data_IF_345749009653
#
_entry.id   IF_345749009653
#
_cell.length_a   1.000
_cell.length_b   1.000
_cell.length_c   1.000
_cell.angle_alpha   90.00
_cell.angle_beta   90.00
_cell.angle_gamma   90.00
#
_symmetry.space_group_name_H-M   'P 1'
#
loop_
_entity.id
_entity.type
_entity.pdbx_description
1 polymer ?
#
# COMPACT_ATOMS: atom_id res chain seq x y z
N UNK A 1 -18.58 -24.93 10.54
CA UNK A 1 -19.65 -23.97 10.31
C UNK A 1 -18.31 -22.81 10.05
N UNK A 2 -17.51 -23.31 8.81
CA UNK A 2 -16.31 -22.02 8.48
C UNK A 2 -17.54 -20.94 7.52
N UNK A 3 -16.92 -19.83 8.21
CA UNK A 3 -18.27 -18.84 7.75
C UNK A 3 -17.01 -18.48 6.61
N UNK A 4 -17.70 -18.72 5.28
CA UNK A 4 -16.61 -17.87 3.82
C UNK A 4 -16.18 -16.53 4.55
N UNK A 5 -15.82 -16.39 4.90
CA UNK A 5 -14.55 -14.51 5.22
C UNK A 5 -14.75 -14.60 3.54
N UNK A 6 -15.93 -13.41 3.58
CA UNK A 6 -15.81 -13.07 1.75
C UNK A 6 -14.29 -11.96 2.22
N UNK A 7 -13.92 -11.97 1.03
CA UNK A 7 -12.46 -11.67 0.86
C UNK A 7 -12.79 -10.59 0.46
N UNK A 8 -12.55 -9.62 1.11
CA UNK A 8 -13.21 -7.73 0.39
C UNK A 8 -11.49 -7.39 -0.30
N UNK A 9 -12.03 -7.54 -1.89
CA UNK A 9 -11.80 -7.16 -3.36
C UNK A 9 -12.10 -5.31 -3.24
N UNK A 10 -11.12 -4.98 -3.47
CA UNK A 10 -10.85 -3.58 -3.89
C UNK A 10 -10.09 -3.07 -5.17
N UNK A 11 -10.65 -3.20 -6.22
CA UNK A 11 -10.68 -2.50 -7.61
C UNK A 11 -10.37 -1.20 -8.07
N UNK A 12 -8.92 -0.95 -8.58
CA UNK A 12 -8.41 0.29 -9.10
C UNK A 12 -8.17 0.26 -10.41
N UNK A 13 -8.45 1.07 -11.14
CA UNK A 13 -8.06 1.53 -12.71
C UNK A 13 -6.92 1.18 -13.39
N UNK A 14 -6.12 2.47 -12.51
CA UNK A 14 -4.95 2.67 -13.11
C UNK A 14 -3.90 2.62 -11.54
N UNK A 15 -2.72 2.25 -11.58
CA UNK A 15 -1.68 2.81 -10.54
C UNK A 15 -0.24 3.11 -11.64
N UNK A 16 -0.05 4.46 -10.83
CA UNK A 16 1.08 4.68 -12.31
C UNK A 16 2.64 4.93 -10.85
N UNK A 17 3.52 3.80 -10.80
CA UNK A 17 4.81 4.61 -10.35
C UNK A 17 5.67 4.83 -11.30
N UNK A 18 6.19 6.06 -11.00
CA UNK A 18 6.89 6.60 -11.49
C UNK A 18 8.13 7.33 -10.95
N UNK A 19 9.40 6.53 -11.02
CA UNK A 19 10.78 7.18 -10.52
C UNK A 19 11.10 7.12 -11.89
N UNK A 20 12.54 8.25 -11.51
CA UNK A 20 13.49 8.75 -12.71
C UNK A 20 14.24 7.77 -13.62
N UNK A 21 14.23 6.69 -12.89
CA UNK A 21 14.95 5.47 -13.69
C UNK A 21 13.70 4.06 -14.08
N UNK A 22 12.79 4.22 -13.38
CA UNK A 22 11.60 2.95 -13.81
C UNK A 22 10.38 3.55 -14.33
N UNK A 23 9.76 3.50 -15.64
CA UNK A 23 8.00 3.67 -15.07
C UNK A 23 7.38 2.22 -15.15
N UNK A 24 6.59 2.32 -14.43
CA UNK A 24 5.92 0.84 -13.67
C UNK A 24 4.30 1.18 -13.59
N UNK A 25 3.61 0.51 -14.65
CA UNK A 25 1.72 0.94 -14.98
C UNK A 25 1.04 -0.29 -14.68
N UNK A 26 0.14 -0.40 -13.97
CA UNK A 26 -0.67 -1.39 -13.22
C UNK A 26 -1.96 -0.87 -13.64
N UNK A 27 -2.49 -1.82 -14.64
CA UNK A 27 -4.14 -2.03 -15.06
C UNK A 27 -4.78 -2.76 -14.48
N UNK A 28 -6.30 -2.34 -13.73
CA UNK A 28 -7.23 -3.74 -13.67
C UNK A 28 -6.56 -4.08 -12.39
N UNK A 29 -6.27 -3.28 -11.68
CA UNK A 29 -5.68 -3.65 -10.26
C UNK A 29 -7.11 -4.41 -9.64
N UNK A 30 -6.36 -5.45 -8.89
CA UNK A 30 -7.49 -6.52 -7.76
C UNK A 30 -7.09 -6.42 -6.59
N UNK A 31 -7.05 -5.95 -5.48
CA UNK A 31 -6.36 -6.15 -4.18
C UNK A 31 -7.32 -6.40 -3.65
N UNK A 32 -6.70 -7.70 -2.97
CA UNK A 32 -7.65 -8.80 -2.52
C UNK A 32 -7.15 -8.99 -0.36
N UNK A 33 -7.48 -9.27 0.16
CA UNK A 33 -7.10 -10.10 1.55
C UNK A 33 -6.68 -8.53 2.08
N UNK A 34 -6.89 -7.49 2.20
CA UNK A 34 -6.30 -6.33 2.96
C UNK A 34 -7.63 -6.34 4.09
N UNK A 35 -8.60 -6.48 3.86
CA UNK A 35 -10.24 -6.69 4.71
C UNK A 35 -9.46 -7.54 5.98
N UNK A 36 -8.79 -8.83 5.83
CA UNK A 36 -8.29 -9.64 6.78
C UNK A 36 -7.14 -9.05 7.83
N UNK A 37 -6.26 -7.35 7.11
CA UNK A 37 -5.48 -7.12 8.53
C UNK A 37 -6.28 -6.06 9.38
N UNK A 38 -5.86 -6.88 10.66
CA UNK A 38 -5.76 -6.23 11.91
C UNK A 38 -5.05 -4.84 12.20
N UNK A 39 -5.61 -4.38 12.72
CA UNK A 39 -4.59 -2.88 13.80
C UNK A 39 -4.40 -3.72 15.09
N UNK A 40 -2.54 -3.88 15.01
CA UNK A 40 -2.09 -3.92 16.70
C UNK A 40 -1.77 -2.50 17.59
N UNK A 41 -2.67 -1.66 17.38
CA UNK A 41 -2.84 -0.37 17.89
C UNK A 41 -2.25 0.91 17.49
N UNK A 42 -2.58 2.00 17.89
CA UNK A 42 -2.21 3.23 17.68
C UNK A 42 -1.40 3.78 18.73
N UNK A 43 0.02 4.67 18.51
CA UNK A 43 0.96 5.18 19.16
C UNK A 43 0.77 6.84 19.21
N UNK A 44 0.41 7.57 19.88
CA UNK A 44 0.09 9.18 19.60
C UNK A 44 1.44 9.65 20.05
N UNK A 45 1.78 10.54 19.77
CA UNK A 45 3.06 11.69 19.74
C UNK A 45 2.74 12.69 19.67
N UNK A 46 1.75 13.45 20.41
CA UNK A 46 1.41 14.64 20.13
C UNK A 46 2.45 15.77 20.01
N UNK A 47 3.37 15.94 20.98
CA UNK A 47 4.78 16.35 21.51
C UNK A 47 5.69 16.26 20.31
N UNK A 48 5.45 15.63 19.43
CA UNK A 48 6.09 15.49 18.18
C UNK A 48 5.29 15.63 17.03
N UNK A 49 4.01 16.27 17.13
CA UNK A 49 3.05 16.20 16.01
C UNK A 49 2.85 14.97 15.27
N UNK A 50 2.85 13.30 15.45
CA UNK A 50 2.44 12.73 14.86
C UNK A 50 1.99 11.49 15.76
N UNK A 51 1.14 10.71 14.68
CA UNK A 51 0.37 9.35 15.34
C UNK A 51 0.88 8.02 14.49
N UNK A 52 1.10 6.71 14.90
CA UNK A 52 1.85 5.72 14.29
C UNK A 52 0.14 4.74 14.25
N UNK A 53 0.06 4.08 13.50
CA UNK A 53 -1.01 2.94 13.24
C UNK A 53 -0.19 1.84 12.60
N UNK A 54 -0.62 0.73 13.27
CA UNK A 54 0.56 -0.49 12.85
C UNK A 54 -0.70 -1.54 12.79
N UNK A 55 -0.62 -1.93 11.63
CA UNK A 55 -1.08 -2.86 10.60
C UNK A 55 -0.78 -4.05 10.73
N UNK A 56 -1.10 -5.60 11.12
CA UNK A 56 -0.91 -6.54 10.46
C UNK A 56 -1.73 -7.20 9.56
N UNK A 57 -0.99 -7.63 8.38
CA UNK A 57 -1.33 -8.30 7.14
C UNK A 57 -1.48 -9.90 7.32
N UNK A 58 -2.31 -10.78 7.79
CA UNK A 58 -1.58 -12.16 7.25
C UNK A 58 -1.45 -12.26 6.18
N UNK A 59 -2.05 -12.16 4.69
CA UNK A 59 -2.31 -12.40 3.58
C UNK A 59 -2.77 -11.31 3.01
N UNK A 60 -2.51 -10.43 1.78
CA UNK A 60 -2.95 -9.58 0.96
C UNK A 60 -2.18 -10.27 -0.81
N UNK A 61 -3.28 -10.17 -1.50
CA UNK A 61 -2.66 -9.58 -2.79
C UNK A 61 -2.98 -8.69 -3.80
N UNK A 62 -1.86 -8.09 -5.02
CA UNK A 62 -2.64 -7.52 -5.98
C UNK A 62 -2.47 -8.29 -7.49
N UNK A 63 -3.41 -8.59 -7.77
CA UNK A 63 -3.46 -8.77 -9.23
C UNK A 63 -3.78 -7.85 -10.36
N UNK A 64 -3.07 -7.60 -11.34
CA UNK A 64 -3.22 -6.59 -12.69
C UNK A 64 -2.63 -7.16 -14.21
N UNK A 65 -2.91 -6.37 -14.82
CA UNK A 65 -2.39 -5.80 -16.42
C UNK A 65 -1.60 -5.00 -15.71
N UNK A 66 0.41 -5.40 -16.26
CA UNK A 66 1.24 -4.63 -16.05
C UNK A 66 1.93 -4.12 -17.25
N UNK A 67 2.93 -3.09 -17.06
CA UNK A 67 3.62 -2.56 -18.30
C UNK A 67 4.69 -1.84 -17.41
N UNK A 68 6.00 -2.16 -17.35
CA UNK A 68 7.20 -2.27 -17.04
C UNK A 68 8.41 -1.80 -17.83
N UNK A 69 9.48 -0.60 -17.77
CA UNK A 69 10.07 0.04 -18.67
C UNK A 69 11.00 0.89 -18.03
N UNK A 70 12.19 0.33 -17.91
CA UNK A 70 13.12 1.53 -17.41
C UNK A 70 14.49 0.75 -16.97
N UNK A 71 15.29 1.39 -15.85
CA UNK A 71 16.46 0.93 -14.89
C UNK A 71 15.92 0.73 -13.60
N UNK A 72 17.09 -0.50 -12.75
CA UNK A 72 17.07 -0.64 -11.38
C UNK A 72 18.89 -0.88 -11.14
N UNK A 73 19.18 0.49 -10.57
CA UNK A 73 21.08 0.19 -10.89
C UNK A 73 21.28 -0.12 -12.55
N UNK A 74 22.11 -0.82 -12.58
CA UNK A 74 22.77 -1.15 -14.04
C UNK A 74 21.41 -2.31 -14.71
N UNK A 75 20.21 -2.70 -14.28
CA UNK A 75 19.61 -3.81 -14.59
C UNK A 75 18.89 -2.55 -15.70
N UNK A 76 18.87 -3.40 -17.17
CA UNK A 76 17.35 -2.88 -17.83
C UNK A 76 15.95 -3.87 -17.38
N UNK A 77 15.15 -3.39 -17.09
CA UNK A 77 13.37 -4.21 -16.79
C UNK A 77 13.15 -3.75 -17.96
N UNK A 78 12.43 -4.83 -18.42
CA UNK A 78 11.29 -4.53 -19.67
C UNK A 78 10.36 -5.59 -19.73
N UNK A 79 9.02 -5.49 -19.55
CA UNK A 79 7.75 -6.36 -19.51
C UNK A 79 6.52 -5.66 -19.42
N UNK A 80 5.31 -6.59 -19.98
CA UNK A 80 4.06 -6.54 -20.33
C UNK A 80 3.53 -7.81 -19.85
N UNK A 81 2.14 -7.84 -19.21
CA UNK A 81 1.20 -8.81 -19.36
C UNK A 81 0.58 -9.10 -17.94
N UNK A 82 0.18 -10.19 -17.48
CA UNK A 82 -0.46 -10.12 -16.11
C UNK A 82 0.74 -10.38 -14.95
N UNK A 83 0.16 -9.73 -13.72
CA UNK A 83 1.18 -9.46 -12.97
C UNK A 83 0.35 -10.48 -11.23
N UNK A 84 0.48 -10.81 -10.55
CA UNK A 84 0.41 -11.30 -9.39
C UNK A 84 1.54 -11.11 -8.10
N UNK A 85 1.43 -9.83 -7.21
CA UNK A 85 2.08 -10.08 -6.21
C UNK A 85 1.35 -10.17 -5.34
N UNK A 86 1.80 -11.14 -4.12
CA UNK A 86 1.14 -11.44 -2.93
C UNK A 86 2.34 -11.32 -1.27
N UNK A 87 1.68 -10.55 -0.40
CA UNK A 87 2.56 -10.07 0.66
C UNK A 87 1.64 -11.73 1.83
N UNK A 88 2.86 -11.90 2.44
CA UNK A 88 2.39 -12.87 4.16
C UNK A 88 2.78 -12.35 5.04
N UNK A 89 2.09 -12.03 5.75
CA UNK A 89 2.32 -11.55 7.39
C UNK A 89 3.53 -9.85 7.47
N UNK A 90 2.64 -9.16 6.59
CA UNK A 90 2.86 -7.96 6.20
C UNK A 90 2.63 -7.18 7.33
N UNK A 91 4.19 -6.41 7.95
CA UNK A 91 3.75 -5.27 8.78
C UNK A 91 4.01 -4.15 8.45
N UNK A 92 2.34 -3.22 8.11
CA UNK A 92 2.55 -1.83 8.19
C UNK A 92 2.63 -0.92 9.04
N UNK A 93 4.14 0.29 9.49
CA UNK A 93 3.47 1.07 9.86
C UNK A 93 3.23 2.02 9.39
N UNK A 94 2.24 3.00 9.58
CA UNK A 94 1.81 4.47 8.66
C UNK A 94 1.99 5.18 9.94
N UNK A 95 2.94 6.36 9.70
CA UNK A 95 2.88 7.54 10.63
C UNK A 95 1.89 8.28 9.50
N UNK A 96 1.30 9.16 10.24
CA UNK A 96 0.39 10.42 10.03
C UNK A 96 0.75 11.55 10.64
N UNK A 97 1.43 12.60 10.00
CA UNK A 97 2.02 13.94 10.76
C UNK A 97 0.63 14.66 10.84
N UNK A 98 0.56 15.24 12.25
CA UNK A 98 -0.12 16.32 12.50
C UNK A 98 0.18 17.64 12.04
N UNK A 99 -0.69 18.61 11.87
CA UNK A 99 -0.54 20.39 11.91
C UNK A 99 -1.62 21.01 12.70
N UNK A 100 -1.38 22.07 13.42
CA UNK A 100 -2.49 22.51 14.10
C UNK A 100 -3.34 23.17 13.49
N UNK A 101 -4.81 22.85 13.20
CA UNK A 101 -5.55 23.75 12.16
C UNK A 101 -6.75 24.59 13.28
N UNK A 102 -6.23 25.94 13.28
CA UNK A 102 -7.59 26.68 13.62
C UNK A 102 -8.53 26.86 12.86
N UNK A 103 -8.62 26.53 12.09
CA UNK A 103 -9.71 26.65 11.05
C UNK A 103 -10.46 26.17 10.05
N UNK A 104 -9.80 24.73 10.34
CA UNK A 104 -11.20 23.56 9.77
C UNK A 104 -12.04 22.85 10.61
N UNK A 105 -13.38 23.08 10.90
CA UNK A 105 -14.00 22.44 11.41
C UNK A 105 -13.86 21.78 12.83
N UNK A 106 -13.36 22.91 13.39
CA UNK A 106 -13.49 22.95 14.94
C UNK A 106 -12.35 21.54 15.21
N UNK A 107 -11.79 21.29 14.78
CA UNK A 107 -10.61 20.19 14.89
C UNK A 107 -9.27 20.35 15.27
N UNK A 108 -8.52 20.22 16.41
CA UNK A 108 -7.28 21.02 16.98
C UNK A 108 -6.53 19.97 15.97
N UNK A 109 -6.13 19.29 15.39
CA UNK A 109 -5.26 18.79 14.23
C UNK A 109 -5.57 17.99 12.65
N UNK A 110 -5.17 17.95 11.70
CA UNK A 110 -5.20 17.91 10.60
C UNK A 110 -3.85 17.04 10.48
N UNK A 111 -4.11 15.65 9.75
CA UNK A 111 -2.56 14.84 8.85
C UNK A 111 -2.31 15.82 7.99
N UNK A 112 -1.24 16.42 7.60
CA UNK A 112 -0.29 16.89 6.69
C UNK A 112 0.44 15.79 5.22
N UNK A 113 0.98 15.08 6.22
CA UNK A 113 1.62 14.22 5.41
C UNK A 113 1.64 12.84 6.06
N UNK A 114 1.95 11.68 5.79
CA UNK A 114 2.65 10.48 6.51
C UNK A 114 3.56 9.68 5.67
N UNK A 115 3.97 8.91 6.37
CA UNK A 115 5.30 7.93 5.93
C UNK A 115 4.94 6.58 6.23
N UNK A 116 5.44 5.87 5.42
CA UNK A 116 5.55 4.16 5.51
C UNK A 116 6.35 3.47 5.95
N UNK A 117 6.50 2.41 6.86
CA UNK A 117 7.50 1.72 7.20
C UNK A 117 6.72 0.43 6.73
N UNK A 118 7.22 -0.72 5.96
CA UNK A 118 7.09 -1.72 5.16
C UNK A 118 7.76 -2.86 5.73
N UNK A 119 7.39 -4.29 5.99
CA UNK A 119 7.91 -5.11 6.90
C UNK A 119 7.43 -6.43 6.21
N UNK A 120 7.37 -6.91 4.91
CA UNK A 120 6.66 -7.88 4.88
C UNK A 120 7.92 -9.61 5.09
N UNK A 121 7.13 -10.48 5.70
CA UNK A 121 7.83 -11.55 6.15
C UNK A 121 7.94 -12.00 4.71
N UNK A 122 7.25 -12.57 4.02
CA UNK A 122 6.98 -13.19 2.41
C UNK A 122 6.63 -12.40 1.62
N UNK A 123 6.74 -12.51 0.45
CA UNK A 123 6.84 -12.08 -0.91
C UNK A 123 6.51 -13.27 -1.96
N UNK A 124 5.29 -12.96 -2.96
CA UNK A 124 5.46 -13.89 -3.88
C UNK A 124 5.23 -13.08 -5.06
N UNK A 125 6.15 -13.18 -6.53
CA UNK A 125 5.98 -12.55 -7.23
C UNK A 125 5.75 -13.25 -8.35
N UNK A 126 4.64 -12.89 -9.00
CA UNK A 126 4.80 -13.81 -10.34
C UNK A 126 4.27 -12.89 -11.50
N UNK A 127 5.23 -12.62 -12.68
CA UNK A 127 4.97 -11.53 -13.94
C UNK A 127 5.17 -12.37 -15.11
N UNK A 128 3.97 -12.13 -15.95
CA UNK A 128 3.99 -12.81 -17.21
C UNK A 128 5.25 -11.83 -18.03
N UNK A 129 6.28 -12.42 -18.81
CA UNK A 129 6.99 -11.59 -19.59
C UNK A 129 7.87 -10.59 -19.01
N UNK A 130 8.23 -10.61 -18.00
CA UNK A 130 8.95 -9.75 -17.58
C UNK A 130 10.46 -10.47 -17.51
N UNK A 131 11.26 -9.26 -18.10
CA UNK A 131 12.61 -9.60 -18.52
C UNK A 131 13.88 -8.35 -17.85
N UNK A 132 14.90 -9.41 -17.28
CA UNK A 132 16.15 -8.51 -16.75
C UNK A 132 17.54 -8.62 -17.92
N UNK A 133 17.88 -7.50 -18.18
CA UNK A 133 19.13 -7.31 -18.91
C UNK A 133 20.20 -6.26 -18.29
N UNK A 134 21.35 -7.22 -18.46
CA UNK A 134 22.58 -6.16 -18.10
C UNK A 134 23.53 -5.99 -19.26
N UNK A 135 24.03 -5.66 -19.49
CA UNK A 135 24.87 -5.07 -20.63
C UNK A 135 24.51 -6.28 -21.80
N UNK A 136 23.26 -5.74 -22.43
CA UNK A 136 22.46 -6.26 -23.04
C UNK A 136 22.09 -8.40 -23.11
N UNK A 137 23.11 -8.83 -21.90
CA UNK A 137 22.70 -10.24 -21.79
C UNK A 137 21.60 -10.56 -20.27
N UNK A 138 21.15 -11.32 -20.68
CA UNK A 138 20.26 -12.18 -19.82
C UNK A 138 20.67 -12.06 -18.00
N UNK A 139 19.87 -11.18 -17.45
CA UNK A 139 20.67 -11.01 -15.78
C UNK A 139 19.95 -12.02 -15.24
N UNK A 140 20.34 -12.37 -13.67
CA UNK A 140 19.74 -13.32 -12.56
C UNK A 140 18.46 -13.14 -12.49
N UNK A 141 17.18 -13.80 -13.01
CA UNK A 141 15.53 -13.82 -12.67
C UNK A 141 15.49 -13.41 -10.95
N UNK A 142 15.82 -13.94 -10.19
CA UNK A 142 15.31 -14.19 -9.06
C UNK A 142 15.70 -13.08 -7.99
N UNK A 143 16.82 -12.18 -8.21
CA UNK A 143 17.57 -11.56 -7.81
C UNK A 143 17.20 -9.93 -7.96
N UNK A 144 16.69 -10.35 -9.49
CA UNK A 144 16.85 -9.03 -9.65
C UNK A 144 14.81 -8.89 -9.80
N UNK A 145 14.12 -9.72 -9.52
CA UNK A 145 12.70 -9.99 -9.19
C UNK A 145 12.51 -9.14 -7.43
N UNK A 146 13.55 -9.74 -7.11
CA UNK A 146 13.62 -9.30 -5.64
C UNK A 146 13.59 -7.61 -5.68
N UNK A 147 14.91 -7.17 -6.09
CA UNK A 147 15.33 -5.99 -6.59
C UNK A 147 14.16 -5.16 -6.90
N UNK A 148 13.55 -5.54 -7.85
CA UNK A 148 12.49 -5.01 -8.71
C UNK A 148 11.18 -4.49 -7.92
N UNK A 149 10.84 -5.69 -6.74
CA UNK A 149 9.63 -5.47 -5.75
C UNK A 149 10.16 -4.53 -4.87
N UNK A 150 11.37 -4.61 -4.06
CA UNK A 150 11.43 -3.20 -2.85
C UNK A 150 12.27 -2.12 -3.73
N UNK A 151 12.13 -1.95 -5.27
CA UNK A 151 11.96 -0.39 -5.70
C UNK A 151 10.41 -0.02 -6.07
N UNK A 152 9.49 -0.78 -6.40
CA UNK A 152 8.14 -0.43 -6.59
C UNK A 152 7.03 -0.52 -5.16
N UNK A 153 7.50 -1.33 -4.04
CA UNK A 153 6.90 -1.27 -3.07
C UNK A 153 6.40 -0.65 -2.22
N UNK A 154 7.62 0.41 -2.09
CA UNK A 154 6.65 1.73 -1.31
C UNK A 154 5.52 2.88 -2.48
N UNK A 155 6.12 3.04 -3.39
CA UNK A 155 5.57 3.53 -4.28
C UNK A 155 4.19 3.06 -4.40
N UNK A 156 4.05 1.49 -4.31
CA UNK A 156 3.22 1.11 -4.85
C UNK A 156 2.12 1.63 -3.59
N UNK A 157 2.35 1.11 -2.15
CA UNK A 157 1.80 0.92 -0.77
C UNK A 157 1.05 2.54 -0.55
N UNK A 158 2.21 3.58 -0.98
CA UNK A 158 1.89 4.49 -0.96
C UNK A 158 0.36 4.88 -1.75
N UNK A 159 0.58 4.92 -3.14
CA UNK A 159 -0.80 4.56 -4.10
C UNK A 159 -1.91 4.48 -3.51
N UNK A 160 -2.05 3.07 -2.53
CA UNK A 160 -3.13 2.23 -2.04
C UNK A 160 -3.57 2.70 -1.12
N UNK A 161 -2.28 3.50 -0.04
CA UNK A 161 -3.01 3.96 1.19
C UNK A 161 -3.50 5.34 1.31
N UNK A 162 -3.03 6.42 -0.17
CA UNK A 162 -3.40 7.68 -0.10
C UNK A 162 -4.95 7.76 0.07
N UNK A 163 -5.77 7.27 -0.53
CA UNK A 163 -7.18 7.68 -0.65
C UNK A 163 -7.70 7.37 0.71
N UNK A 164 -7.39 6.10 1.65
CA UNK A 164 -7.49 6.24 3.35
C UNK A 164 -6.93 7.19 4.10
N UNK A 165 -5.69 7.97 3.77
CA UNK A 165 -5.15 8.88 4.45
C UNK A 165 -5.59 10.16 4.43
N UNK A 166 -6.62 10.29 3.29
CA UNK A 166 -7.02 11.58 2.70
C UNK A 166 -8.26 11.90 3.28
N UNK A 167 -9.06 9.99 3.27
CA UNK A 167 -10.61 10.16 4.46
C UNK A 167 -9.93 10.57 5.73
N UNK A 168 -9.11 10.17 6.80
CA UNK A 168 -8.73 10.58 8.15
C UNK A 168 -8.60 12.12 7.74
N UNK A 169 -7.89 12.55 7.36
CA UNK A 169 -8.05 14.07 6.92
C UNK A 169 -9.39 14.86 7.68
N UNK A 170 -10.57 13.62 7.25
CA UNK A 170 -12.00 14.72 7.20
C UNK A 170 -12.71 13.42 8.25
N UNK A 171 -11.95 12.43 9.33
CA UNK A 171 -12.82 12.08 10.22
C UNK A 171 -12.72 12.79 11.57
N UNK A 172 -12.04 14.01 11.97
CA UNK A 172 -11.74 14.08 13.18
C UNK A 172 -13.55 14.60 13.86
N UNK A 173 -14.84 13.94 13.09
CA UNK A 173 -16.07 15.03 13.30
C UNK A 173 -16.68 13.65 14.15
N UNK A 174 -15.50 12.72 14.63
CA UNK A 174 -16.09 11.42 15.07
C UNK A 174 -15.49 10.73 16.69
N UNK A 175 -14.19 11.46 16.99
CA UNK A 175 -13.55 10.85 17.98
C UNK A 175 -13.94 11.45 19.59
N UNK A 176 -14.70 11.85 19.34
CA UNK A 176 -15.32 11.71 20.93
C UNK A 176 -15.80 10.11 21.63
N UNK A 177 -15.66 9.54 20.57
CA UNK A 177 -16.08 8.42 21.47
C UNK A 177 -15.46 6.75 21.18
N UNK A 178 -14.20 6.56 19.54
CA UNK A 178 -13.53 5.55 19.72
C UNK A 178 -12.28 4.82 20.43
N UNK A 179 -13.08 3.88 21.37
CA UNK A 179 -11.84 2.96 21.67
C UNK A 179 -11.32 1.75 19.94
N UNK A 180 -10.04 1.93 20.46
CA UNK A 180 -9.08 0.83 19.91
C UNK A 180 -9.66 -0.27 18.31
N UNK A 181 -11.45 -0.47 17.97
CA UNK A 181 -11.42 -1.35 16.59
C UNK A 181 -12.02 -0.37 15.70
N UNK A 182 -12.38 0.73 15.49
CA UNK A 182 -13.34 1.12 14.32
C UNK A 182 -13.13 2.48 13.33
N UNK A 183 -11.40 2.17 13.25
CA UNK A 183 -11.24 2.99 12.14
C UNK A 183 -11.02 2.02 10.64
N UNK A 184 -10.56 1.04 11.05
CA UNK A 184 -10.27 0.13 9.58
C UNK A 184 -11.78 -0.20 9.46
N UNK A 185 -12.38 -0.60 10.32
CA UNK A 185 -13.36 -1.58 10.14
C UNK A 185 -14.34 -0.92 9.37
N UNK A 186 -15.25 0.38 10.09
CA UNK A 186 -15.81 1.18 9.30
C UNK A 186 -15.02 1.77 7.91
N UNK A 187 -14.06 2.12 7.49
CA UNK A 187 -13.35 2.06 6.46
C UNK A 187 -13.63 0.98 5.51
N UNK A 188 -13.38 -0.39 5.78
CA UNK A 188 -14.06 -1.62 5.00
C UNK A 188 -15.61 -1.55 5.07
N UNK A 189 -15.95 -1.81 5.83
CA UNK A 189 -17.59 -1.55 5.92
C UNK A 189 -18.13 -0.42 5.05
N UNK A 190 -17.54 0.55 4.43
CA UNK A 190 -18.22 1.81 3.98
C UNK A 190 -17.69 2.26 2.79
N UNK A 191 -16.44 1.32 2.52
CA UNK A 191 -15.43 1.38 1.29
C UNK A 191 -16.17 0.89 -0.29
N UNK A 192 -18.37 1.35 -0.67
CA UNK A 192 -18.38 0.83 -2.09
C UNK A 192 -17.37 2.15 -2.51
N UNK A 193 -16.45 1.81 -3.44
CA UNK A 193 -15.37 2.97 -4.37
C UNK A 193 -16.49 3.05 -5.32
N UNK A 194 -16.89 4.05 -6.35
CA UNK A 194 -16.99 4.24 -7.51
C UNK A 194 -16.79 5.17 -8.29
#
# INVERSE_FOLDING_TARGET
>A
METDDDDYVENFTTINIETPELKFVMNNCELSGIGNCTTNGTINNLKNSYFDQHYWCPHFSIRSDYEASGQIGNVTVKGSGKSLISYYNYNITLRCYLKSNVTFLNLPYAVTNFSLHLKPEGVMLNFSQLNFSKNDKEADGDSNLKNFEETIREPLMRRLVTPYVSRLQLFPLLSGLFNDNTLLDYILKHSSFA
#
